data_IF_763425343438
#
_entry.id   IF_763425343438
#
_cell.length_a   1.000
_cell.length_b   1.000
_cell.length_c   1.000
_cell.angle_alpha   90.00
_cell.angle_beta   90.00
_cell.angle_gamma   90.00
#
_symmetry.space_group_name_H-M   'P 1'
#
loop_
_entity.id
_entity.type
_entity.pdbx_description
1 polymer ?
#
# COMPACT_ATOMS: atom_id res chain seq x y z
N UNK A 1 0.94 21.87 3.44
CA UNK A 1 1.47 23.04 2.31
C UNK A 1 3.16 21.77 1.88
N UNK A 2 3.29 21.47 0.62
CA UNK A 2 4.66 21.12 -0.19
C UNK A 2 5.70 21.75 0.64
N UNK A 3 6.66 21.23 1.42
CA UNK A 3 7.86 21.74 1.96
C UNK A 3 9.14 22.01 0.70
N UNK A 4 8.23 23.09 0.25
CA UNK A 4 9.14 23.85 -0.71
C UNK A 4 10.56 24.09 -1.40
N UNK A 5 11.37 23.24 0.30
CA UNK A 5 12.93 23.43 0.42
C UNK A 5 13.32 22.55 -0.44
N UNK A 6 12.99 21.57 0.20
CA UNK A 6 13.54 20.28 -0.05
C UNK A 6 13.07 20.02 -1.65
N UNK A 7 12.07 19.92 -2.02
CA UNK A 7 11.42 20.05 -3.67
C UNK A 7 12.43 20.56 -4.45
N UNK A 8 12.55 22.10 -3.87
CA UNK A 8 13.49 22.68 -4.85
C UNK A 8 14.97 22.43 -4.46
N UNK A 9 15.68 22.20 -3.53
CA UNK A 9 16.97 21.10 -3.40
C UNK A 9 16.94 20.32 -4.18
N UNK A 10 16.24 19.21 -4.31
CA UNK A 10 16.40 18.08 -5.45
C UNK A 10 16.09 18.39 -6.51
N UNK A 11 15.17 19.19 -7.30
CA UNK A 11 15.44 19.70 -8.09
C UNK A 11 16.19 20.26 -8.74
N UNK A 12 16.84 21.51 -7.91
CA UNK A 12 18.28 22.15 -8.36
C UNK A 12 19.34 21.33 -8.50
N UNK A 13 19.46 20.16 -7.64
CA UNK A 13 20.52 19.28 -8.08
C UNK A 13 20.10 18.32 -9.17
N UNK A 14 19.01 17.65 -9.55
CA UNK A 14 18.98 17.12 -10.60
C UNK A 14 18.75 17.86 -12.10
N UNK A 15 18.55 19.42 -12.42
CA UNK A 15 18.99 20.29 -12.84
C UNK A 15 20.60 20.29 -13.59
N UNK A 16 21.39 19.84 -12.66
CA UNK A 16 23.03 20.22 -12.66
C UNK A 16 23.35 18.88 -13.26
N UNK A 17 22.56 17.84 -13.52
CA UNK A 17 22.72 15.84 -13.71
C UNK A 17 22.14 16.49 -15.21
N UNK A 18 23.52 16.35 -16.08
CA UNK A 18 23.38 15.68 -17.61
C UNK A 18 22.40 14.77 -18.30
N UNK A 19 22.16 13.69 -17.29
CA UNK A 19 21.73 12.61 -17.84
C UNK A 19 20.20 12.40 -17.05
N UNK A 20 19.99 13.30 -16.39
CA UNK A 20 18.59 13.31 -16.01
C UNK A 20 18.09 13.94 -17.14
N UNK A 21 16.60 13.67 -17.57
CA UNK A 21 15.46 14.32 -18.35
C UNK A 21 14.51 15.11 -18.19
N UNK A 22 13.65 13.92 -17.27
CA UNK A 22 12.39 14.72 -15.98
C UNK A 22 12.71 14.36 -14.81
N UNK A 23 12.10 15.01 -13.75
CA UNK A 23 11.69 14.30 -12.65
C UNK A 23 10.74 14.55 -11.92
N UNK A 24 9.70 13.49 -11.87
CA UNK A 24 8.04 13.59 -11.07
C UNK A 24 8.14 13.08 -9.68
N UNK A 25 7.36 13.99 -8.89
CA UNK A 25 6.92 14.09 -7.63
C UNK A 25 6.04 12.89 -7.95
N UNK A 26 5.82 12.13 -6.75
CA UNK A 26 4.59 11.23 -6.81
C UNK A 26 4.37 11.09 -5.37
N UNK A 27 2.80 10.62 -5.20
CA UNK A 27 2.16 9.66 -4.09
C UNK A 27 1.87 11.16 -3.06
N UNK A 28 1.84 10.76 -1.67
CA UNK A 28 1.30 11.76 -0.82
C UNK A 28 1.72 12.99 -0.43
N UNK A 29 3.02 13.32 -1.11
CA UNK A 29 2.77 14.51 -1.44
C UNK A 29 2.66 16.11 -2.43
N UNK A 30 2.04 14.83 -3.09
CA UNK A 30 0.76 15.63 -4.16
C UNK A 30 -0.48 15.38 -4.15
N UNK A 31 -0.67 14.60 -3.06
CA UNK A 31 -2.24 14.49 -2.40
C UNK A 31 -2.84 15.61 -1.82
N UNK A 32 -3.95 16.36 -2.51
CA UNK A 32 -3.81 17.85 -1.53
C UNK A 32 -5.36 17.40 -0.70
N UNK A 33 -5.82 16.17 -1.21
CA UNK A 33 -6.63 15.56 -0.32
C UNK A 33 -6.39 14.37 0.97
N UNK A 34 -4.66 14.28 1.10
CA UNK A 34 -4.60 13.51 1.79
C UNK A 34 -4.09 14.20 3.41
N UNK A 35 -4.50 13.74 4.47
CA UNK A 35 -4.12 14.22 5.77
C UNK A 35 -2.46 13.97 5.87
N UNK A 36 -1.81 15.75 5.48
CA UNK A 36 -0.56 15.88 5.90
C UNK A 36 -0.22 14.97 6.59
N UNK A 37 0.27 13.74 6.82
CA UNK A 37 0.66 13.22 7.65
C UNK A 37 2.67 14.06 7.88
N UNK A 38 2.95 13.91 8.82
CA UNK A 38 4.03 14.75 9.23
C UNK A 38 5.48 13.60 8.89
N UNK A 39 5.19 12.54 8.20
CA UNK A 39 6.17 11.58 7.43
C UNK A 39 6.46 12.60 6.25
N UNK A 40 8.13 13.16 6.50
CA UNK A 40 8.63 13.33 5.53
C UNK A 40 9.48 12.67 4.56
N UNK A 41 8.23 11.65 3.71
CA UNK A 41 8.50 11.19 2.69
C UNK A 41 8.12 11.37 1.24
N UNK A 42 9.79 11.16 0.30
CA UNK A 42 9.01 11.97 -0.86
C UNK A 42 9.10 10.60 -1.84
N UNK A 43 8.74 10.31 -2.58
CA UNK A 43 8.56 9.66 -3.59
C UNK A 43 8.96 10.60 -4.89
N UNK A 44 9.87 9.96 -5.33
CA UNK A 44 10.83 10.82 -6.91
C UNK A 44 10.69 9.25 -8.21
N UNK A 45 10.22 9.59 -9.11
CA UNK A 45 10.49 9.29 -10.27
C UNK A 45 11.00 9.95 -11.55
N UNK A 46 12.72 9.28 -11.93
CA UNK A 46 13.46 9.94 -12.37
C UNK A 46 13.81 9.07 -13.78
N UNK A 47 13.16 10.30 -14.52
CA UNK A 47 13.77 10.19 -16.69
C UNK A 47 15.52 10.06 -16.09
N UNK A 48 16.05 8.57 -16.89
CA UNK A 48 17.52 8.98 -17.36
C UNK A 48 17.65 8.19 -18.41
N UNK A 49 18.66 8.25 -19.44
CA UNK A 49 18.79 7.78 -20.55
C UNK A 49 19.25 6.11 -19.99
N UNK A 50 19.58 5.89 -19.03
CA UNK A 50 20.71 4.63 -18.95
C UNK A 50 20.87 4.45 -17.18
N UNK A 51 19.62 4.11 -16.76
CA UNK A 51 18.97 4.00 -15.11
C UNK A 51 20.31 2.84 -14.20
N UNK A 52 20.69 1.94 -14.85
CA UNK A 52 21.15 1.38 -13.94
C UNK A 52 23.02 2.07 -14.13
N UNK A 53 23.61 2.63 -15.57
CA UNK A 53 24.91 3.00 -14.99
C UNK A 53 24.79 4.18 -14.27
N UNK A 54 23.57 4.64 -14.42
CA UNK A 54 23.17 6.11 -13.78
C UNK A 54 23.27 6.12 -12.29
N UNK A 55 22.41 4.17 -11.86
CA UNK A 55 22.68 4.01 -10.06
C UNK A 55 23.84 3.87 -9.54
N UNK A 56 25.05 3.39 -10.44
CA UNK A 56 26.08 2.86 -10.27
C UNK A 56 26.98 4.49 -10.30
N UNK A 57 26.62 5.41 -10.43
CA UNK A 57 27.44 6.56 -10.82
C UNK A 57 27.34 7.80 -10.06
N UNK A 58 25.96 8.07 -9.77
CA UNK A 58 25.11 9.31 -9.11
C UNK A 58 26.14 9.48 -7.70
N UNK A 59 26.36 10.87 -7.93
CA UNK A 59 26.78 11.69 -6.34
C UNK A 59 25.60 12.47 -5.72
N UNK A 60 25.96 12.62 -4.47
CA UNK A 60 24.40 13.39 -3.71
C UNK A 60 25.72 14.75 -3.60
N UNK A 61 26.92 14.82 -3.93
CA UNK A 61 27.95 16.06 -3.12
C UNK A 61 27.30 17.26 -2.93
N UNK A 62 26.38 17.22 -3.92
CA UNK A 62 26.27 18.60 -4.25
C UNK A 62 24.51 18.99 -4.20
N UNK A 63 23.95 17.98 -3.08
CA UNK A 63 22.57 17.57 -3.00
C UNK A 63 22.33 18.40 -1.31
N UNK A 64 21.89 19.80 -1.33
CA UNK A 64 21.49 21.01 -0.28
C UNK A 64 20.48 20.19 0.30
N UNK A 65 20.72 19.18 1.44
CA UNK A 65 19.69 18.83 2.39
C UNK A 65 20.39 17.82 3.18
N UNK A 66 21.57 18.59 3.73
CA UNK A 66 22.09 18.09 5.12
C UNK A 66 22.44 16.37 4.80
N UNK A 67 22.94 15.73 5.79
CA UNK A 67 23.86 14.50 6.03
C UNK A 67 23.08 13.61 5.17
N UNK A 68 23.67 12.72 4.79
CA UNK A 68 22.96 11.81 4.33
C UNK A 68 23.54 10.09 5.30
N UNK A 69 22.45 9.82 6.42
CA UNK A 69 22.84 8.55 7.11
C UNK A 69 22.37 7.54 6.30
N UNK A 70 21.85 7.09 5.20
CA UNK A 70 21.94 5.83 4.35
C UNK A 70 21.49 5.96 2.96
N UNK A 71 22.27 5.81 1.87
CA UNK A 71 22.07 5.42 0.81
C UNK A 71 22.10 3.91 0.40
N UNK A 72 20.67 3.64 0.27
CA UNK A 72 20.48 2.28 -0.41
C UNK A 72 20.40 2.06 -2.02
N UNK A 73 21.02 1.34 -2.46
CA UNK A 73 20.60 1.42 -4.39
C UNK A 73 20.28 -0.69 -4.37
N UNK A 74 19.10 -0.30 -5.25
CA UNK A 74 18.68 -1.34 -5.38
C UNK A 74 17.96 -1.84 -6.16
N UNK A 75 17.93 -3.37 -6.97
CA UNK A 75 16.69 -3.47 -8.19
C UNK A 75 14.95 -3.57 -7.64
N UNK A 76 14.67 -3.41 -7.94
CA UNK A 76 13.04 -3.62 -7.25
C UNK A 76 12.06 -3.67 -8.89
N UNK A 77 11.69 -4.84 -9.33
CA UNK A 77 10.23 -5.06 -9.71
C UNK A 77 10.77 -4.56 -11.38
N UNK A 78 12.15 -5.23 -11.99
CA UNK A 78 13.22 -5.16 -12.71
C UNK A 78 13.81 -3.29 -12.98
N UNK A 79 13.83 -2.27 -11.78
CA UNK A 79 13.75 -0.73 -12.11
C UNK A 79 14.88 -0.43 -10.86
N UNK A 80 15.64 0.32 -11.20
CA UNK A 80 16.83 0.86 -10.21
C UNK A 80 16.08 1.36 -9.07
N UNK A 81 16.72 1.69 -7.83
CA UNK A 81 15.88 2.41 -6.83
C UNK A 81 17.08 2.37 -6.19
N UNK A 82 16.50 3.68 -5.67
CA UNK A 82 17.57 4.59 -4.65
C UNK A 82 16.64 4.94 -3.33
N UNK A 83 17.22 4.75 -2.24
CA UNK A 83 16.17 5.09 -0.80
C UNK A 83 17.22 6.06 0.01
N UNK A 84 17.64 7.24 0.18
CA UNK A 84 18.24 8.19 1.04
C UNK A 84 17.32 8.30 2.55
N UNK A 85 18.17 8.50 3.15
CA UNK A 85 17.68 8.81 4.99
C UNK A 85 18.20 10.38 4.99
N UNK A 86 18.01 10.90 5.24
CA UNK A 86 18.75 11.96 5.95
C UNK A 86 18.69 12.17 7.65
N UNK A 87 19.43 12.75 7.56
CA UNK A 87 19.70 13.21 9.27
C UNK A 87 18.87 13.55 9.99
N UNK A 88 17.79 14.84 10.05
CA UNK A 88 16.46 15.20 10.13
C UNK A 88 14.80 14.16 10.10
N UNK A 89 15.81 13.02 9.68
CA UNK A 89 14.92 11.99 9.39
C UNK A 89 13.43 11.83 7.85
N UNK A 90 13.83 13.18 6.88
CA UNK A 90 13.75 12.96 5.59
C UNK A 90 13.74 11.56 4.94
N UNK A 91 12.89 10.91 4.16
CA UNK A 91 13.31 9.98 3.12
C UNK A 91 13.07 9.85 1.97
N UNK A 92 13.77 10.12 1.10
CA UNK A 92 13.60 10.25 -0.02
C UNK A 92 13.56 8.76 -1.17
N UNK A 93 12.75 8.21 -1.57
CA UNK A 93 12.60 7.04 -2.55
C UNK A 93 12.82 7.22 -3.95
N UNK A 94 14.00 7.01 -4.45
CA UNK A 94 13.57 7.27 -5.98
C UNK A 94 14.09 6.03 -6.99
N UNK A 95 12.63 6.22 -7.98
CA UNK A 95 12.53 5.42 -9.36
C UNK A 95 13.40 5.98 -10.42
N UNK A 96 14.59 5.12 -10.49
CA UNK A 96 15.17 5.38 -12.20
C UNK A 96 14.37 4.65 -13.07
N UNK A 97 14.17 5.70 -14.55
CA UNK A 97 13.69 4.84 -15.41
C UNK A 97 13.91 5.58 -16.68
N UNK A 98 13.94 5.09 -17.41
CA UNK A 98 14.23 5.67 -18.98
C UNK A 98 12.99 6.48 -19.31
N UNK A 99 13.16 7.39 -20.37
CA UNK A 99 12.20 8.57 -20.65
C UNK A 99 10.89 7.89 -21.24
N UNK A 100 10.73 6.39 -22.24
CA UNK A 100 10.30 5.75 -22.47
C UNK A 100 8.75 5.55 -21.79
N UNK A 101 9.74 4.89 -20.51
CA UNK A 101 9.65 4.26 -19.30
C UNK A 101 8.31 5.41 -18.53
N UNK A 102 9.12 6.90 -18.69
CA UNK A 102 8.34 7.63 -17.91
C UNK A 102 7.13 7.98 -18.64
N UNK A 103 6.97 8.17 -19.88
CA UNK A 103 5.50 8.37 -20.46
C UNK A 103 4.49 7.45 -19.79
N UNK A 104 5.13 5.74 -19.48
CA UNK A 104 4.08 4.86 -19.67
C UNK A 104 3.60 5.23 -17.83
N UNK A 105 4.64 5.58 -17.32
CA UNK A 105 3.99 5.94 -15.80
C UNK A 105 3.06 7.31 -15.56
N UNK A 106 3.28 8.30 -16.37
CA UNK A 106 2.59 9.18 -16.46
C UNK A 106 0.94 9.54 -17.16
N UNK A 107 1.11 8.01 -18.24
CA UNK A 107 -0.02 7.86 -18.55
C UNK A 107 -1.44 7.26 -17.40
N UNK A 108 -0.86 6.29 -16.69
CA UNK A 108 -1.19 5.53 -15.85
C UNK A 108 -0.96 6.24 -14.78
N UNK A 109 -0.28 7.16 -13.95
CA UNK A 109 -0.58 7.67 -12.61
C UNK A 109 -1.04 8.93 -12.38
N UNK A 110 -2.16 9.44 -12.15
CA UNK A 110 -2.80 10.76 -11.93
C UNK A 110 -2.12 11.49 -10.83
N UNK A 111 -1.50 10.36 -9.81
CA UNK A 111 -0.88 11.26 -8.73
C UNK A 111 0.23 11.91 -8.99
N UNK A 112 0.57 12.28 -9.54
CA UNK A 112 2.03 12.74 -9.94
C UNK A 112 2.05 14.15 -10.88
N UNK A 113 3.20 15.03 -10.32
CA UNK A 113 3.67 16.35 -10.89
C UNK A 113 4.92 16.20 -11.35
N UNK A 114 5.26 17.13 -12.20
CA UNK A 114 6.16 17.23 -13.17
C UNK A 114 6.76 18.63 -12.82
N UNK A 115 8.10 18.15 -11.99
CA UNK A 115 9.26 19.27 -11.06
C UNK A 115 9.99 19.65 -12.13
N UNK A 116 10.38 18.75 -12.76
CA UNK A 116 11.62 19.27 -13.69
C UNK A 116 11.08 18.27 -15.51
N UNK A 117 11.14 19.12 -16.43
CA UNK A 117 11.29 18.55 -17.94
C UNK A 117 12.25 19.55 -18.68
N UNK A 118 13.39 19.23 -18.74
CA UNK A 118 14.59 19.88 -19.68
C UNK A 118 14.06 19.75 -20.94
N UNK A 119 13.42 18.39 -21.60
CA UNK A 119 13.58 18.82 -23.08
C UNK A 119 12.00 19.74 -23.24
N UNK A 120 11.26 20.16 -22.52
CA UNK A 120 9.75 20.37 -22.27
C UNK A 120 8.94 19.58 -23.21
N UNK A 121 9.08 18.34 -23.00
CA UNK A 121 8.34 16.93 -23.88
C UNK A 121 7.19 16.79 -23.56
N UNK A 122 6.94 17.37 -22.05
CA UNK A 122 5.30 17.10 -21.50
C UNK A 122 4.40 18.77 -21.12
N UNK A 123 4.73 19.50 -21.60
CA UNK A 123 4.17 20.97 -21.54
C UNK A 123 3.19 20.85 -20.04
N UNK A 124 2.11 22.31 -20.49
CA UNK A 124 1.54 22.33 -19.38
C UNK A 124 0.40 21.16 -18.57
N UNK A 125 0.63 20.79 -17.68
CA UNK A 125 -0.19 19.42 -17.32
C UNK A 125 -1.10 19.24 -16.36
N UNK A 126 -2.32 18.83 -16.34
CA UNK A 126 -3.32 18.94 -15.54
C UNK A 126 -2.64 18.33 -13.92
N UNK A 127 -3.47 19.07 -13.20
CA UNK A 127 -3.52 19.04 -11.47
C UNK A 127 -3.66 17.73 -10.93
N UNK A 128 -2.23 17.21 -10.09
CA UNK A 128 -2.67 15.67 -9.75
C UNK A 128 -4.26 15.51 -9.23
N UNK A 129 -4.27 14.33 -9.19
CA UNK A 129 -5.74 13.77 -8.92
C UNK A 129 -5.38 12.08 -8.33
N UNK A 130 -6.60 11.84 -7.51
CA UNK A 130 -5.97 10.66 -6.59
C UNK A 130 -6.54 9.44 -7.78
N UNK A 131 -7.28 9.68 -8.79
CA UNK A 131 -7.96 8.91 -9.27
C UNK A 131 -7.46 7.66 -9.48
N UNK A 132 -6.10 7.54 -10.11
CA UNK A 132 -5.62 6.14 -10.33
C UNK A 132 -5.01 5.21 -9.01
N UNK A 133 -5.07 5.76 -7.64
CA UNK A 133 -4.80 5.55 -6.45
C UNK A 133 -6.33 4.87 -6.00
N UNK A 134 -7.45 5.02 -6.28
CA UNK A 134 -8.93 4.93 -5.36
C UNK A 134 -8.61 3.40 -5.84
N UNK A 135 -9.43 2.87 -4.38
CA UNK A 135 -9.64 1.34 -4.90
C UNK A 135 -11.07 1.36 -5.81
N UNK A 136 -10.37 0.71 -6.89
CA UNK A 136 -11.58 -0.05 -7.81
C UNK A 136 -12.86 -0.99 -7.35
N UNK A 137 -13.74 -0.95 -7.85
CA UNK A 137 -14.90 -1.66 -7.99
C UNK A 137 -14.49 -2.99 -8.10
N UNK A 138 -14.78 -4.06 -7.29
CA UNK A 138 -13.87 -5.27 -7.54
C UNK A 138 -15.34 -6.21 -8.55
N UNK A 139 -14.55 -6.76 -9.32
CA UNK A 139 -15.99 -7.74 -9.98
C UNK A 139 -16.28 -9.12 -9.55
N UNK A 140 -17.42 -9.62 -9.35
CA UNK A 140 -17.74 -10.74 -8.89
C UNK A 140 -16.84 -11.69 -8.70
N UNK A 141 -16.03 -12.00 -9.83
CA UNK A 141 -15.01 -13.22 -9.79
C UNK A 141 -14.06 -12.80 -8.48
N UNK A 142 -13.80 -11.28 -8.47
CA UNK A 142 -12.59 -10.82 -7.62
C UNK A 142 -13.65 -11.02 -6.44
N UNK A 143 -14.53 -10.67 -5.77
CA UNK A 143 -15.36 -10.70 -4.62
C UNK A 143 -15.01 -12.82 -4.19
N UNK A 144 -15.47 -13.26 -4.96
CA UNK A 144 -15.31 -14.80 -4.58
C UNK A 144 -14.22 -15.16 -4.11
N UNK A 145 -13.16 -14.51 -5.16
CA UNK A 145 -11.54 -14.66 -4.43
C UNK A 145 -10.92 -14.11 -3.22
N UNK A 146 -11.57 -12.83 -3.00
CA UNK A 146 -11.44 -12.68 -1.66
C UNK A 146 -11.97 -13.69 -0.56
N UNK A 147 -13.46 -14.02 -0.78
CA UNK A 147 -13.71 -14.90 -0.06
C UNK A 147 -13.17 -16.30 0.05
N UNK A 148 -12.33 -17.32 -0.44
CA UNK A 148 -11.76 -17.86 -1.03
C UNK A 148 -10.70 -17.95 -0.49
N UNK A 149 -9.57 -16.70 -0.96
CA UNK A 149 -9.09 -16.66 -0.28
C UNK A 149 -8.94 -16.27 1.24
N UNK A 150 -9.41 -16.10 1.86
CA UNK A 150 -9.59 -15.52 3.32
C UNK A 150 -9.91 -17.10 3.85
N UNK A 151 -11.01 -17.57 3.20
CA UNK A 151 -11.16 -19.22 3.93
C UNK A 151 -9.92 -20.38 3.94
N UNK A 152 -9.56 -20.40 2.90
CA UNK A 152 -8.16 -21.04 2.78
C UNK A 152 -7.07 -21.07 3.78
N UNK A 153 -6.43 -19.30 4.27
CA UNK A 153 -5.85 -19.06 4.76
C UNK A 153 -5.96 -18.84 6.33
N UNK A 154 -6.90 -18.54 6.91
CA UNK A 154 -7.49 -18.68 7.85
C UNK A 154 -7.93 -20.12 8.23
N UNK A 155 -8.23 -20.96 7.52
CA UNK A 155 -7.97 -22.15 8.08
C UNK A 155 -6.70 -22.61 8.45
N UNK A 156 -5.88 -22.62 7.61
CA UNK A 156 -4.40 -22.95 7.42
C UNK A 156 -4.13 -22.42 8.92
N UNK A 157 -4.25 -20.83 9.11
CA UNK A 157 -3.95 -20.72 10.72
C UNK A 157 -4.68 -20.92 12.08
N UNK A 158 -5.77 -22.00 11.46
CA UNK A 158 -6.52 -22.50 12.84
C UNK A 158 -5.84 -23.99 12.91
N UNK A 159 -5.44 -24.23 11.48
CA UNK A 159 -4.45 -26.28 11.80
C UNK A 159 -3.26 -26.24 11.98
N UNK A 160 -2.25 -24.93 11.97
CA UNK A 160 -1.40 -24.63 12.89
C UNK A 160 -1.35 -24.63 14.32
N UNK A 161 -2.53 -23.63 14.96
CA UNK A 161 -2.79 -23.51 16.11
C UNK A 161 -3.29 -25.07 16.80
N UNK A 162 -4.62 -25.64 16.19
CA UNK A 162 -4.56 -27.52 16.91
C UNK A 162 -3.19 -27.87 16.76
N UNK A 163 -1.73 -27.76 16.24
CA UNK A 163 -0.70 -28.66 16.61
C UNK A 163 -0.04 -27.49 17.45
N UNK A 164 -0.08 -26.66 17.83
CA UNK A 164 0.53 -25.81 18.84
C UNK A 164 1.51 -25.25 18.07
N UNK A 165 1.92 -24.78 16.58
CA UNK A 165 2.62 -24.64 15.40
C UNK A 165 2.60 -23.09 15.53
N UNK A 166 2.63 -21.94 16.49
CA UNK A 166 2.51 -20.84 16.92
C UNK A 166 3.09 -20.11 15.75
N UNK A 167 4.49 -20.09 15.34
CA UNK A 167 5.35 -19.21 14.40
C UNK A 167 4.56 -19.21 12.98
N UNK A 168 4.19 -20.69 12.53
CA UNK A 168 3.54 -21.36 11.46
C UNK A 168 2.05 -20.37 11.12
N UNK A 169 1.63 -20.24 12.39
CA UNK A 169 0.25 -19.77 12.56
C UNK A 169 0.44 -18.16 12.28
N UNK A 170 1.23 -17.80 12.52
CA UNK A 170 1.27 -16.39 12.61
C UNK A 170 1.94 -15.43 11.52
N UNK A 171 2.84 -16.79 10.51
CA UNK A 171 2.84 -16.57 9.20
C UNK A 171 1.76 -16.64 8.13
N UNK A 172 0.81 -17.70 8.02
CA UNK A 172 -0.06 -17.90 7.48
C UNK A 172 -1.56 -16.89 8.01
N UNK A 173 -1.38 -16.32 9.45
CA UNK A 173 -2.09 -15.34 9.84
C UNK A 173 -2.23 -14.02 8.93
N UNK A 174 -0.94 -13.85 8.57
CA UNK A 174 -0.56 -12.32 8.00
C UNK A 174 -0.63 -12.84 6.67
N UNK A 175 -0.73 -13.77 6.05
CA UNK A 175 -1.48 -14.27 4.49
C UNK A 175 -3.19 -13.83 4.89
N UNK A 176 -4.02 -14.70 5.45
CA UNK A 176 -5.03 -13.96 5.91
C UNK A 176 -5.74 -12.81 5.67
N UNK A 177 -4.82 -11.88 6.45
CA UNK A 177 -4.87 -10.87 6.33
C UNK A 177 -5.11 -9.86 5.03
N UNK A 178 -4.19 -10.46 3.84
CA UNK A 178 -4.48 -9.57 2.61
C UNK A 178 -6.02 -10.11 1.98
N UNK A 179 -6.51 -10.87 1.99
CA UNK A 179 -7.73 -11.07 1.34
C UNK A 179 -8.69 -10.39 2.35
N UNK A 180 -8.49 -10.65 4.04
CA UNK A 180 -8.98 -9.89 5.24
C UNK A 180 -9.57 -7.80 4.42
N UNK A 181 -8.10 -7.79 4.46
CA UNK A 181 -7.77 -6.25 4.16
C UNK A 181 -8.77 -5.76 2.54
N UNK A 182 -8.67 -6.61 1.24
CA UNK A 182 -9.16 -6.27 0.20
C UNK A 182 -10.73 -6.15 0.18
N UNK A 183 -11.14 -7.14 1.50
CA UNK A 183 -12.34 -7.26 1.62
C UNK A 183 -13.24 -5.45 2.13
N UNK A 184 -12.35 -5.67 2.82
CA UNK A 184 -12.52 -4.32 3.81
C UNK A 184 -12.37 -2.98 2.83
N UNK A 185 -11.53 -2.34 2.25
CA UNK A 185 -10.68 -1.81 1.06
C UNK A 185 -12.52 -1.52 0.40
N UNK A 186 -12.58 -3.09 0.19
CA UNK A 186 -14.01 -2.84 -1.68
C UNK A 186 -14.69 -2.90 -0.73
N UNK A 187 -15.48 -2.69 0.54
CA UNK A 187 -16.39 -2.68 1.43
C UNK A 187 -17.02 -1.16 1.61
N UNK A 188 -15.88 -0.66 2.22
CA UNK A 188 -15.72 0.67 3.08
C UNK A 188 -15.75 1.80 1.40
N UNK A 189 -15.24 1.36 0.54
CA UNK A 189 -15.05 1.86 -1.32
C UNK A 189 -15.94 1.75 -1.37
N UNK A 190 -16.77 1.11 -1.55
CA UNK A 190 -18.23 0.95 -2.17
C UNK A 190 -19.39 1.84 -1.50
N UNK A 191 -19.28 2.23 -0.30
CA UNK A 191 -19.99 3.24 0.71
C UNK A 191 -19.98 4.87 -0.08
N UNK A 192 -18.54 4.93 -0.71
CA UNK A 192 -18.57 6.45 -1.46
C UNK A 192 -18.71 5.77 -2.53
N UNK A 193 -19.09 5.09 -3.45
CA UNK A 193 -19.18 4.83 -4.86
C UNK A 193 -17.52 4.52 -5.14
N UNK A 194 -16.23 4.28 -4.62
CA UNK A 194 -15.77 3.81 -5.08
C UNK A 194 -14.59 5.38 -5.49
N UNK A 195 -14.73 6.09 -4.08
CA UNK A 195 -13.70 7.57 -4.29
C UNK A 195 -12.58 7.50 -3.47
N UNK A 196 -12.80 6.11 -2.45
CA UNK A 196 -11.61 6.04 -1.70
C UNK A 196 -10.52 6.08 -2.07
N UNK A 197 -9.45 6.60 -1.50
CA UNK A 197 -7.87 6.13 -2.02
C UNK A 197 -7.13 6.47 -0.27
N UNK A 198 -7.12 4.70 -0.16
CA UNK A 198 -6.62 4.36 1.26
C UNK A 198 -4.98 5.20 1.79
N UNK A 199 -4.16 5.79 0.61
CA UNK A 199 -3.01 5.73 0.41
C UNK A 199 -2.21 4.55 0.77
N UNK A 200 -0.83 5.30 0.85
CA UNK A 200 0.53 3.97 0.63
C UNK A 200 0.40 4.00 2.07
N UNK A 201 -0.05 2.04 1.93
CA UNK A 201 0.30 1.64 3.46
C UNK A 201 -1.09 1.69 4.68
N UNK A 202 -2.01 2.31 3.53
CA UNK A 202 -3.39 2.42 3.86
C UNK A 202 -3.22 3.00 5.20
N UNK A 203 -2.20 4.14 5.31
CA UNK A 203 -2.27 5.56 6.24
C UNK A 203 -3.96 6.55 6.71
N UNK A 204 -4.89 5.86 5.83
CA UNK A 204 -6.35 7.36 5.68
C UNK A 204 -7.24 6.03 5.63
N UNK A 205 -6.98 4.74 6.22
CA UNK A 205 -8.04 3.66 6.11
C UNK A 205 -8.70 4.10 7.51
N UNK A 206 -7.95 4.62 8.31
CA UNK A 206 -8.19 4.85 9.54
C UNK A 206 -9.65 5.54 9.63
N UNK A 207 -9.87 6.68 8.63
CA UNK A 207 -10.65 7.97 8.45
C UNK A 207 -11.56 7.76 7.70
N UNK A 208 -12.32 5.85 7.02
CA UNK A 208 -13.46 5.67 6.29
C UNK A 208 -13.68 4.52 6.68
N UNK A 209 -13.37 4.05 8.13
CA UNK A 209 -13.88 2.93 9.08
C UNK A 209 -14.91 3.57 10.34
N UNK A 210 -15.94 2.89 10.49
CA UNK A 210 -16.60 3.00 11.91
C UNK A 210 -15.36 2.83 12.89
N UNK A 211 -15.45 3.40 13.66
CA UNK A 211 -14.76 3.01 14.62
C UNK A 211 -14.77 1.37 15.71
N UNK A 212 -15.76 1.06 15.38
CA UNK A 212 -15.59 -0.78 15.65
C UNK A 212 -15.16 -0.92 14.77
N UNK A 213 -15.31 -1.32 13.35
CA UNK A 213 -14.72 -1.98 12.19
C UNK A 213 -13.06 -1.47 12.47
N UNK A 214 -12.49 -0.37 12.31
CA UNK A 214 -11.30 0.02 12.63
C UNK A 214 -10.66 -1.15 13.91
N UNK A 215 -11.33 -0.74 15.05
CA UNK A 215 -11.09 -1.60 16.19
C UNK A 215 -10.84 -3.33 16.03
N UNK A 216 -11.61 -3.65 15.35
CA UNK A 216 -11.54 -5.17 14.96
C UNK A 216 -10.61 -5.21 13.72
N UNK A 217 -10.02 -4.26 13.05
CA UNK A 217 -9.19 -4.67 12.39
C UNK A 217 -8.02 -4.67 13.08
N UNK A 218 -7.96 -3.80 13.75
CA UNK A 218 -6.77 -3.60 14.59
C UNK A 218 -6.46 -4.70 15.15
N UNK A 219 -7.38 -5.28 15.91
CA UNK A 219 -6.99 -6.55 16.48
C UNK A 219 -7.04 -8.01 16.13
N UNK A 220 -7.01 -7.69 14.76
CA UNK A 220 -6.50 -8.92 13.92
C UNK A 220 -4.55 -8.36 14.16
N UNK A 221 -4.13 -7.56 14.52
CA UNK A 221 -2.50 -7.73 14.80
C UNK A 221 -2.48 -8.37 16.17
N UNK A 222 -2.85 -9.62 16.68
CA UNK A 222 -2.44 -10.25 18.01
C UNK A 222 -0.67 -10.62 17.98
N UNK A 223 -0.71 -10.57 19.26
CA UNK A 223 0.58 -11.75 19.71
C UNK A 223 0.99 -12.50 19.66
N UNK A 224 2.03 -13.60 19.26
CA UNK A 224 2.09 -14.71 18.69
C UNK A 224 1.99 -15.76 20.21
N UNK A 225 0.67 -15.60 21.03
CA UNK A 225 0.18 -16.72 21.93
C UNK A 225 -0.83 -17.29 21.41
N UNK A 226 -1.18 -18.37 21.97
CA UNK A 226 -2.24 -19.42 21.32
C UNK A 226 -3.60 -18.54 21.44
N UNK A 227 -3.58 -18.22 22.53
CA UNK A 227 -4.97 -17.22 23.09
C UNK A 227 -5.04 -16.24 22.24
N UNK A 228 -3.70 -15.58 21.91
CA UNK A 228 -4.09 -14.01 21.33
C UNK A 228 -4.79 -14.17 19.40
N UNK A 229 -3.71 -15.19 19.14
CA UNK A 229 -4.22 -15.64 17.72
C UNK A 229 -5.29 -16.44 17.78
N UNK A 230 -6.01 -17.26 18.79
CA UNK A 230 -7.30 -18.17 18.29
C UNK A 230 -8.32 -16.75 18.59
N UNK A 231 -8.01 -15.33 19.16
CA UNK A 231 -9.44 -13.82 19.37
C UNK A 231 -9.21 -13.36 18.22
N UNK A 232 -8.14 -13.40 17.68
CA UNK A 232 -7.41 -12.71 16.31
C UNK A 232 -8.24 -13.16 15.40
N UNK A 233 -8.21 -15.03 14.99
CA UNK A 233 -9.10 -15.46 14.28
C UNK A 233 -10.40 -15.62 13.79
N UNK A 234 -11.21 -15.48 15.46
CA UNK A 234 -12.66 -14.99 15.56
C UNK A 234 -13.01 -13.88 15.43
N UNK A 235 -11.85 -12.61 15.38
CA UNK A 235 -12.49 -11.33 15.41
C UNK A 235 -11.79 -10.97 13.53
N UNK A 236 -11.39 -11.97 13.07
CA UNK A 236 -10.84 -11.79 11.29
C UNK A 236 -12.60 -12.24 10.43
N UNK A 237 -12.46 -13.33 11.41
CA UNK A 237 -14.29 -13.78 10.57
C UNK A 237 -15.22 -12.99 10.80
N UNK A 238 -15.38 -12.55 11.77
CA UNK A 238 -16.72 -11.16 12.46
C UNK A 238 -16.39 -10.57 11.55
N UNK A 239 -14.93 -9.48 11.59
CA UNK A 239 -15.14 -8.41 10.55
C UNK A 239 -15.17 -9.05 9.16
N UNK A 240 -14.38 -10.08 8.82
CA UNK A 240 -14.40 -10.32 7.16
C UNK A 240 -16.11 -10.77 6.60
N UNK A 241 -17.06 -11.30 7.63
CA UNK A 241 -18.41 -11.70 7.68
C UNK A 241 -19.01 -10.47 7.17
N UNK A 242 -18.84 -9.33 8.39
CA UNK A 242 -19.43 -8.49 8.33
C UNK A 242 -19.33 -7.23 7.05
N UNK A 243 -17.87 -6.96 6.20
CA UNK A 243 -17.48 -6.82 5.22
C UNK A 243 -17.98 -6.96 3.83
N UNK A 244 -17.74 -8.85 4.02
CA UNK A 244 -18.53 -9.55 2.87
C UNK A 244 -19.72 -9.28 2.81
N UNK A 245 -20.36 -9.05 3.71
CA UNK A 245 -22.03 -9.41 3.62
C UNK A 245 -22.27 -8.16 2.97
N UNK A 246 -21.62 -6.69 3.26
CA UNK A 246 -21.96 -5.51 3.15
C UNK A 246 -21.90 -5.24 1.79
N UNK A 247 -20.76 -5.69 1.08
CA UNK A 247 -20.08 -5.24 -0.23
C UNK A 247 -20.78 -6.29 -1.07
N UNK A 248 -21.22 -7.75 -0.75
CA UNK A 248 -21.87 -8.88 -1.60
C UNK A 248 -23.33 -8.11 -1.77
N UNK A 249 -24.34 -7.25 -0.86
CA UNK A 249 -25.83 -6.18 -0.96
C UNK A 249 -24.96 -5.59 -2.18
N UNK A 250 -24.01 -4.67 -2.49
CA UNK A 250 -23.70 -3.69 -3.11
C UNK A 250 -23.47 -3.81 -4.45
N UNK A 251 -22.56 -5.51 -4.61
CA UNK A 251 -22.51 -5.76 -5.94
C UNK A 251 -23.24 -6.67 -6.50
N UNK A 252 -24.69 -7.03 -5.49
CA UNK A 252 -25.75 -8.15 -6.04
C UNK A 252 -25.07 -9.05 -6.10
N UNK A 253 -24.23 -10.05 -5.35
CA UNK A 253 -24.11 -11.29 -5.59
C UNK A 253 -24.02 -12.43 -4.44
N UNK A 254 -23.88 -13.26 -4.34
CA UNK A 254 -23.95 -13.89 -3.37
C UNK A 254 -23.15 -14.53 -2.18
N UNK A 255 -22.95 -13.90 -0.95
CA UNK A 255 -21.62 -14.42 -0.11
C UNK A 255 -21.98 -15.88 -0.01
N UNK A 256 -20.96 -16.52 0.78
CA UNK A 256 -20.47 -18.25 0.64
C UNK A 256 -20.84 -17.83 2.23
N UNK A 257 -22.31 -18.72 2.77
CA UNK A 257 -22.47 -17.95 3.93
C UNK A 257 -22.94 -19.63 4.47
N UNK A 258 -22.89 -20.54 3.69
CA UNK A 258 -22.72 -22.02 4.42
C UNK A 258 -21.28 -22.18 4.35
N UNK A 259 -20.38 -22.24 3.43
CA UNK A 259 -19.31 -22.26 4.15
C UNK A 259 -18.77 -21.68 5.33
N UNK A 260 -18.69 -20.17 5.30
CA UNK A 260 -18.53 -19.46 6.62
C UNK A 260 -19.12 -20.01 7.60
N UNK A 261 -20.24 -20.35 7.54
CA UNK A 261 -20.95 -21.42 9.31
C UNK A 261 -20.06 -22.52 9.16
N UNK A 262 -20.06 -23.53 8.70
CA UNK A 262 -19.13 -24.84 8.29
C UNK A 262 -18.47 -24.34 9.25
N UNK A 263 -17.26 -23.60 8.83
CA UNK A 263 -15.74 -23.11 8.98
C UNK A 263 -15.54 -22.35 10.62
N UNK A 264 -16.63 -21.92 10.97
CA UNK A 264 -16.95 -21.01 12.28
C UNK A 264 -17.05 -22.28 13.26
N UNK A 265 -17.86 -23.30 12.94
CA UNK A 265 -18.33 -24.27 13.48
C UNK A 265 -17.28 -25.27 13.92
N UNK A 266 -16.45 -25.92 13.08
CA UNK A 266 -15.09 -26.43 13.08
C UNK A 266 -13.98 -26.06 13.68
N UNK A 267 -13.71 -24.79 13.42
CA UNK A 267 -13.03 -23.51 14.61
C UNK A 267 -12.86 -23.37 15.61
N UNK A 268 -14.79 -23.66 16.39
CA UNK A 268 -15.38 -23.73 17.51
C UNK A 268 -14.52 -25.04 18.29
N UNK A 269 -14.85 -25.84 17.26
CA UNK A 269 -14.91 -27.10 18.10
C UNK A 269 -13.46 -27.80 18.35
N UNK A 270 -12.44 -27.21 17.50
CA UNK A 270 -11.21 -26.98 17.80
C UNK A 270 -10.18 -26.34 18.90
N UNK A 271 -10.70 -24.87 18.79
CA UNK A 271 -10.66 -24.17 19.78
C UNK A 271 -10.88 -24.81 21.49
N UNK A 272 -12.05 -25.10 21.78
CA UNK A 272 -13.06 -25.86 22.45
C UNK A 272 -11.92 -26.98 23.17
N UNK A 273 -11.58 -28.18 22.04
CA UNK A 273 -10.62 -28.84 22.08
C UNK A 273 -9.07 -28.68 22.29
N UNK A 274 -8.69 -26.90 22.73
CA UNK A 274 -7.35 -26.76 22.49
C UNK A 274 -6.78 -26.68 23.65
N UNK A 275 -8.41 -25.84 24.86
CA UNK A 275 -7.87 -25.66 26.28
C UNK A 275 -7.66 -26.78 27.32
#
# INVERSE_FOLDING_TARGET
MVDKGKTSAFVTWASNQNRIKTVVLTGNRVNNAAVQNKDEIYEWVVAVSEPDLFLDQISWADLDLGPILQDSRYIRNDKPFIRLLFEDGTRFNICLVTPEKMDEILEKDTLCEIVLDKDNKYGARKKPTDLSRRIKKPSDEQFLYYCDSFFTEITDVVMYLNHDNLLAAQIAFARARKPLMSMVESSVSAESEYTLNPGQDRVNLNAYLKDEDYEYLRDTYVRTTKKDLWDGVFKSCVLFRRMGLALAEKLQVEYPKEMDVHLLKLFRNLWEESR
#
